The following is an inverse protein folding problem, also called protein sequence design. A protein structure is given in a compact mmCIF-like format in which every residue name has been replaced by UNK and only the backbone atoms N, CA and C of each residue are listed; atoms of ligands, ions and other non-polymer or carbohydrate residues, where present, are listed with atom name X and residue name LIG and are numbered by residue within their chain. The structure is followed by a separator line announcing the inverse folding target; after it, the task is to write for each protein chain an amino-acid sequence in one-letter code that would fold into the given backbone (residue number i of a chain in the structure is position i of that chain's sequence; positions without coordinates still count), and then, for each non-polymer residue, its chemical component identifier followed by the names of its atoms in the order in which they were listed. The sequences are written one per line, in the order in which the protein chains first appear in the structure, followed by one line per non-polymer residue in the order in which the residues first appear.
data_IF_331315417529
#
_entry.id   IF_331315417529
#
_cell.length_a   1.000
_cell.length_b   1.000
_cell.length_c   1.000
_cell.angle_alpha   90.00
_cell.angle_beta   90.00
_cell.angle_gamma   90.00
#
_symmetry.space_group_name_H-M   'P 1'
#
loop_
_entity.id
_entity.type
_entity.pdbx_description
1 polymer ?
#
# COMPACT_ATOMS: atom_id res chain seq x y z
N UNK A 1 -34.23 43.87 -44.03
CA UNK A 1 -33.11 42.98 -44.60
C UNK A 1 -32.40 42.33 -43.03
N UNK A 2 -31.94 41.45 -43.79
CA UNK A 2 -31.54 40.19 -42.27
C UNK A 2 -30.54 40.64 -41.39
N UNK A 3 -30.58 39.96 -40.42
CA UNK A 3 -30.10 40.07 -38.94
C UNK A 3 -30.60 38.72 -38.23
N UNK A 4 -29.57 37.54 -39.84
CA UNK A 4 -30.31 35.86 -39.01
C UNK A 4 -29.11 35.02 -39.21
N UNK A 5 -27.51 35.81 -38.98
CA UNK A 5 -26.56 34.80 -39.32
C UNK A 5 -25.19 35.48 -38.76
N UNK A 6 -25.16 35.27 -37.22
CA UNK A 6 -24.03 35.30 -36.85
C UNK A 6 -23.81 34.62 -35.16
N UNK A 7 -24.55 33.42 -35.24
CA UNK A 7 -24.53 32.10 -34.21
C UNK A 7 -23.28 31.47 -35.20
N UNK A 8 -22.36 30.87 -33.88
CA UNK A 8 -21.40 30.81 -34.21
C UNK A 8 -20.01 31.13 -35.16
N UNK A 9 -19.01 31.40 -33.88
CA UNK A 9 -18.03 30.92 -33.45
C UNK A 9 -16.95 31.72 -32.77
N UNK A 10 -17.82 31.39 -31.37
CA UNK A 10 -16.69 31.80 -30.21
C UNK A 10 -16.91 30.80 -28.81
N UNK A 11 -17.09 29.61 -29.35
CA UNK A 11 -16.92 28.69 -28.62
C UNK A 11 -15.90 27.32 -29.11
N UNK A 12 -14.76 27.66 -29.03
CA UNK A 12 -13.54 27.06 -29.45
C UNK A 12 -12.34 28.03 -29.45
N UNK A 13 -11.37 27.77 -28.47
CA UNK A 13 -10.07 28.49 -28.15
C UNK A 13 -9.74 28.10 -26.62
N UNK A 14 -10.16 28.27 -25.72
CA UNK A 14 -10.09 27.34 -24.74
C UNK A 14 -10.17 26.18 -24.69
N UNK A 15 -9.29 25.57 -25.81
CA UNK A 15 -8.86 24.31 -25.69
C UNK A 15 -7.38 24.29 -24.92
N UNK A 16 -7.88 24.01 -23.48
CA UNK A 16 -6.73 23.58 -22.40
C UNK A 16 -5.97 22.72 -23.03
N UNK A 17 -4.59 23.25 -23.58
CA UNK A 17 -3.63 22.29 -23.92
C UNK A 17 -3.14 22.20 -22.70
N UNK A 18 -3.44 21.28 -21.88
CA UNK A 18 -2.59 20.78 -20.72
C UNK A 18 -2.27 19.39 -21.70
N UNK A 19 -1.22 19.77 -22.37
CA UNK A 19 0.03 18.74 -22.93
C UNK A 19 0.46 18.79 -21.87
N UNK A 20 0.43 17.95 -20.70
CA UNK A 20 2.19 17.33 -20.14
C UNK A 20 1.60 15.98 -20.04
N UNK A 21 1.69 15.16 -20.46
CA UNK A 21 1.89 13.70 -20.19
C UNK A 21 2.82 13.30 -21.23
N UNK A 22 4.48 12.68 -21.12
CA UNK A 22 4.93 12.00 -21.39
C UNK A 22 6.22 11.73 -22.95
N UNK A 23 7.11 12.97 -22.74
CA UNK A 23 8.13 12.88 -23.54
C UNK A 23 9.02 12.24 -23.08
N UNK A 24 9.40 11.54 -21.85
CA UNK A 24 10.05 11.38 -20.89
C UNK A 24 10.64 9.96 -21.33
N UNK A 25 12.06 9.72 -21.50
CA UNK A 25 12.83 9.04 -22.31
C UNK A 25 12.56 7.46 -20.84
N UNK A 26 12.53 6.25 -21.75
CA UNK A 26 12.41 5.10 -21.12
C UNK A 26 13.17 4.44 -20.36
N UNK A 27 13.22 4.77 -19.33
CA UNK A 27 14.48 4.50 -18.01
C UNK A 27 14.24 5.69 -17.22
N UNK A 28 13.15 6.40 -16.86
CA UNK A 28 13.06 7.44 -15.96
C UNK A 28 13.47 6.95 -14.85
N UNK A 29 13.53 7.85 -13.67
CA UNK A 29 14.06 7.02 -12.28
C UNK A 29 13.86 8.22 -10.63
N UNK A 30 12.84 7.92 -10.26
CA UNK A 30 12.66 8.58 -8.87
C UNK A 30 13.48 8.21 -7.68
N UNK A 31 13.62 8.59 -6.44
CA UNK A 31 14.34 8.65 -4.88
C UNK A 31 13.32 8.88 -4.36
N UNK A 32 13.55 8.00 -3.21
CA UNK A 32 12.78 8.29 -1.82
C UNK A 32 13.81 8.34 -1.17
N UNK A 33 13.59 9.28 0.20
CA UNK A 33 14.42 9.33 1.26
C UNK A 33 14.02 8.93 2.74
N UNK A 34 14.24 8.13 3.23
CA UNK A 34 13.41 7.22 4.36
C UNK A 34 14.27 7.92 5.93
N UNK A 35 13.69 8.41 6.60
CA UNK A 35 13.73 8.66 8.27
C UNK A 35 13.00 7.99 9.05
N UNK A 36 13.90 7.28 9.68
CA UNK A 36 13.41 6.21 10.71
C UNK A 36 13.96 6.30 12.00
N UNK A 37 12.70 6.67 12.73
CA UNK A 37 12.69 7.35 14.30
C UNK A 37 12.53 5.88 15.24
N UNK A 38 12.29 6.32 16.56
CA UNK A 38 12.50 5.47 17.63
C UNK A 38 11.49 4.15 17.42
N UNK A 39 11.34 3.04 18.32
CA UNK A 39 9.98 2.32 18.28
C UNK A 39 9.59 1.83 19.81
N UNK A 40 9.18 2.27 20.47
CA UNK A 40 8.51 1.76 21.52
C UNK A 40 9.03 0.20 22.47
N UNK A 41 8.71 -0.48 21.03
CA UNK A 41 9.65 -2.22 21.08
C UNK A 41 11.33 -1.99 20.45
N UNK A 42 12.25 -2.80 21.65
CA UNK A 42 13.21 -2.59 21.19
C UNK A 42 13.70 -3.70 20.14
N UNK A 43 14.14 -3.44 18.88
CA UNK A 43 14.02 -4.94 18.01
C UNK A 43 15.34 -5.80 18.41
N UNK A 44 14.95 -7.00 18.27
CA UNK A 44 15.39 -7.90 18.83
C UNK A 44 17.31 -8.00 17.59
N UNK A 45 18.18 -8.24 17.87
CA UNK A 45 19.24 -7.86 17.46
C UNK A 45 19.05 -8.48 15.77
N UNK A 46 19.05 -9.82 15.96
CA UNK A 46 18.71 -10.53 14.43
C UNK A 46 17.55 -9.80 13.27
N UNK A 47 16.94 -8.84 13.84
CA UNK A 47 16.03 -8.21 13.14
C UNK A 47 16.11 -6.41 13.82
N UNK A 48 17.24 -5.79 13.89
CA UNK A 48 17.72 -4.91 14.23
C UNK A 48 17.33 -3.75 12.52
N UNK A 49 17.04 -3.88 11.34
CA UNK A 49 16.65 -3.33 10.49
C UNK A 49 14.73 -3.37 10.29
N UNK A 50 14.78 -2.25 9.49
CA UNK A 50 13.09 -2.46 9.67
C UNK A 50 12.76 -2.72 8.09
N UNK A 51 11.62 -2.93 7.47
CA UNK A 51 11.50 -3.15 6.47
C UNK A 51 10.42 -2.48 6.23
N UNK A 52 10.77 -2.15 4.30
CA UNK A 52 9.79 -1.28 4.08
C UNK A 52 9.60 -2.06 2.62
N UNK A 53 8.12 -1.70 1.92
CA UNK A 53 7.64 -2.00 0.31
C UNK A 53 7.21 -0.85 -0.18
N UNK A 54 7.39 -0.86 -1.29
CA UNK A 54 6.57 0.44 -2.09
C UNK A 54 6.29 -0.75 -3.52
N UNK A 55 4.95 -0.26 -3.32
CA UNK A 55 3.63 -0.36 -4.07
C UNK A 55 3.35 0.55 -5.17
N UNK A 56 3.23 -0.14 -6.50
CA UNK A 56 3.45 0.94 -7.77
C UNK A 56 2.28 0.02 -8.51
N UNK A 57 2.16 0.49 -9.73
CA UNK A 57 1.55 -0.03 -11.33
C UNK A 57 2.42 -0.93 -11.55
N UNK A 58 2.40 -2.30 -11.60
CA UNK A 58 3.06 -3.42 -11.85
C UNK A 58 4.36 -3.53 -10.92
N UNK A 59 4.62 -2.88 -10.54
CA UNK A 59 6.65 -3.06 -9.48
C UNK A 59 5.92 -3.21 -7.90
N UNK A 60 6.46 -3.51 -7.41
CA UNK A 60 7.00 -3.88 -6.04
C UNK A 60 8.60 -4.19 -5.99
N UNK A 61 8.77 -3.15 -4.68
CA UNK A 61 9.62 -2.93 -4.70
C UNK A 61 10.08 -3.22 -3.00
N UNK A 62 11.20 -4.35 -2.86
CA UNK A 62 11.32 -4.35 -0.92
C UNK A 62 12.87 -4.12 -0.87
N UNK A 63 13.08 -4.40 0.25
CA UNK A 63 14.66 -4.04 1.13
C UNK A 63 15.26 -4.82 -0.40
N UNK A 64 15.13 -6.41 -0.20
CA UNK A 64 15.36 -7.51 -1.08
C UNK A 64 16.35 -7.17 -2.30
N UNK A 65 15.40 -6.04 -3.30
CA UNK A 65 15.64 -5.54 -4.46
C UNK A 65 16.75 -5.02 -4.35
N UNK A 66 18.56 -5.92 -4.22
CA UNK A 66 19.29 -4.90 -4.43
C UNK A 66 20.03 -3.47 -5.93
N UNK A 67 19.21 -3.49 -6.45
CA UNK A 67 19.26 -2.93 -7.96
C UNK A 67 18.66 -1.65 -7.60
N UNK A 68 17.95 -1.53 -6.30
CA UNK A 68 17.38 -0.11 -5.90
C UNK A 68 18.08 0.49 -4.65
N UNK A 69 18.69 -0.14 -4.16
CA UNK A 69 19.33 -0.63 -2.17
C UNK A 69 20.88 -0.64 -2.54
N UNK A 70 21.58 0.38 -2.59
CA UNK A 70 23.09 0.19 -2.53
C UNK A 70 23.45 -0.06 -0.97
N UNK A 71 22.79 0.62 -0.51
CA UNK A 71 23.08 1.09 1.15
C UNK A 71 22.34 0.34 1.85
N UNK A 72 21.42 -0.76 1.81
CA UNK A 72 20.21 -0.90 2.73
C UNK A 72 19.98 -2.53 2.13
N UNK A 73 20.36 -3.51 2.05
CA UNK A 73 19.89 -4.51 1.17
C UNK A 73 18.90 -5.62 2.36
N UNK A 74 18.94 -5.36 3.61
CA UNK A 74 18.59 -6.38 4.08
C UNK A 74 17.66 -5.17 5.57
N UNK A 75 17.30 -4.01 4.91
CA UNK A 75 16.15 -3.07 5.95
C UNK A 75 16.90 -2.02 6.04
N UNK A 76 15.85 -0.82 6.73
CA UNK A 76 16.62 0.30 7.17
C UNK A 76 17.07 0.04 8.68
N UNK A 77 17.92 1.42 8.92
CA UNK A 77 18.37 1.46 10.39
C UNK A 77 17.06 2.41 10.83
N UNK A 78 17.68 1.60 12.38
CA UNK A 78 16.40 2.61 13.59
C UNK A 78 17.33 3.80 13.63
N UNK A 79 16.65 4.78 14.15
CA UNK A 79 17.33 6.05 14.55
C UNK A 79 18.17 6.94 13.33
N UNK A 80 18.22 6.62 12.18
CA UNK A 80 18.91 7.34 11.12
C UNK A 80 18.29 7.52 10.01
N UNK A 81 18.40 8.54 9.66
CA UNK A 81 18.21 9.50 8.68
C UNK A 81 18.94 9.77 7.24
N UNK A 82 18.38 10.06 6.31
CA UNK A 82 18.83 10.30 5.08
C UNK A 82 19.05 9.22 4.51
N UNK A 83 18.68 7.62 4.43
CA UNK A 83 18.40 6.44 3.86
C UNK A 83 17.70 6.43 2.43
N UNK A 84 18.70 6.78 1.89
CA UNK A 84 18.42 6.84 0.45
C UNK A 84 18.32 5.67 -0.85
N UNK A 85 16.85 5.70 -1.31
CA UNK A 85 16.64 4.46 -2.42
C UNK A 85 16.83 5.32 -3.85
N UNK A 86 17.31 4.95 -4.53
CA UNK A 86 17.62 5.33 -5.66
C UNK A 86 16.97 4.13 -7.16
N UNK A 87 17.05 4.63 -8.37
CA UNK A 87 16.45 3.88 -9.52
C UNK A 87 15.21 3.15 -9.51
N UNK A 88 14.23 3.85 -8.50
CA UNK A 88 13.09 3.56 -8.85
C UNK A 88 12.20 4.11 -9.89
N UNK A 89 11.40 3.25 -10.57
CA UNK A 89 11.08 3.38 -11.93
C UNK A 89 10.25 4.36 -11.71
N UNK A 90 10.23 5.34 -13.14
CA UNK A 90 8.70 6.31 -12.75
C UNK A 90 8.63 6.63 -13.98
N UNK A 91 7.59 7.04 -14.82
CA UNK A 91 7.43 7.26 -16.18
C UNK A 91 6.64 5.94 -16.71
N UNK A 92 7.42 6.36 -17.89
CA UNK A 92 7.29 5.04 -19.14
C UNK A 92 8.38 4.18 -18.94
N UNK A 93 7.78 2.74 -18.65
CA UNK A 93 8.98 1.99 -18.47
C UNK A 93 8.53 0.73 -19.78
N UNK A 94 9.33 0.14 -19.48
CA UNK A 94 9.62 -1.67 -20.25
C UNK A 94 9.74 -2.42 -19.48
N UNK A 95 9.21 -3.58 -19.16
CA UNK A 95 9.44 -4.72 -18.38
C UNK A 95 10.29 -5.51 -19.37
N UNK A 96 11.74 -6.05 -18.29
CA UNK A 96 12.79 -6.24 -18.98
C UNK A 96 12.70 -8.18 -19.65
N UNK A 97 11.13 -8.93 -18.83
CA UNK A 97 11.14 -9.99 -19.16
C UNK A 97 9.98 -10.10 -20.32
N UNK A 98 9.45 -9.38 -20.07
CA UNK A 98 8.07 -9.52 -21.19
C UNK A 98 8.00 -8.72 -22.56
N UNK A 99 9.26 -7.58 -22.68
CA UNK A 99 9.26 -6.39 -23.16
C UNK A 99 7.65 -5.72 -23.41
N UNK A 100 6.76 -5.83 -22.32
CA UNK A 100 5.88 -5.30 -22.35
C UNK A 100 6.06 -3.58 -21.59
N UNK A 101 5.43 -2.80 -21.76
CA UNK A 101 5.23 -1.16 -21.56
C UNK A 101 4.54 -1.12 -20.35
N UNK A 102 4.89 -0.54 -19.30
CA UNK A 102 4.12 0.24 -18.15
C UNK A 102 4.19 1.37 -18.02
N UNK A 103 3.49 1.99 -16.70
CA UNK A 103 3.71 3.16 -16.67
C UNK A 103 3.53 3.28 -14.82
N UNK A 104 4.46 4.01 -14.21
CA UNK A 104 4.34 4.28 -12.87
C UNK A 104 4.42 5.56 -12.15
N UNK A 105 3.13 6.37 -11.96
CA UNK A 105 2.84 7.40 -11.14
C UNK A 105 2.67 7.42 -9.75
N UNK A 106 2.52 6.41 -9.11
CA UNK A 106 2.28 6.71 -8.00
C UNK A 106 2.69 5.60 -7.09
N UNK A 107 2.76 5.49 -5.50
CA UNK A 107 3.62 4.69 -5.25
C UNK A 107 3.30 5.02 -3.61
N UNK A 108 2.59 3.72 -3.02
CA UNK A 108 1.90 3.33 -1.87
C UNK A 108 3.31 2.64 -1.23
N UNK A 109 3.60 2.88 0.47
CA UNK A 109 4.56 2.78 1.24
C UNK A 109 3.77 2.14 2.52
N UNK A 110 4.48 0.77 2.21
CA UNK A 110 4.21 -0.56 3.25
C UNK A 110 4.93 -0.01 3.88
N UNK A 111 5.23 -0.27 5.71
CA UNK A 111 5.89 -0.86 6.73
C UNK A 111 5.40 -1.81 7.65
N UNK A 112 5.73 -3.09 7.78
CA UNK A 112 5.59 -4.10 8.76
C UNK A 112 5.73 -3.40 10.35
N UNK A 113 4.66 -4.19 11.08
CA UNK A 113 4.64 -3.63 12.52
C UNK A 113 6.10 -3.95 12.80
N UNK A 114 6.62 -3.64 14.35
CA UNK A 114 7.77 -3.82 15.40
C UNK A 114 7.04 -4.99 16.56
N UNK A 115 7.61 -6.02 16.44
CA UNK A 115 7.26 -6.59 17.09
C UNK A 115 8.22 -7.99 18.02
N UNK A 116 8.63 -8.24 19.35
CA UNK A 116 9.01 -9.24 19.58
C UNK A 116 8.72 -11.06 19.07
N UNK A 117 10.19 -11.40 18.51
CA UNK A 117 10.51 -12.73 17.95
C UNK A 117 10.26 -13.90 18.57
N UNK A 118 9.79 -15.04 18.02
CA UNK A 118 10.42 -16.24 18.80
C UNK A 118 10.97 -16.77 18.21
N UNK A 119 11.63 -17.70 18.39
CA UNK A 119 13.52 -18.08 18.18
C UNK A 119 13.23 -18.40 16.14
N UNK A 120 11.81 -18.73 16.30
CA UNK A 120 11.30 -18.75 14.39
C UNK A 120 11.18 -17.93 13.46
N UNK A 121 11.57 -16.83 14.64
CA UNK A 121 10.53 -15.44 13.94
C UNK A 121 9.53 -15.01 13.97
N UNK A 122 8.26 -16.43 14.84
CA UNK A 122 6.80 -15.92 14.97
C UNK A 122 6.26 -15.05 16.32
N UNK A 123 5.50 -14.73 16.01
CA UNK A 123 4.51 -13.91 16.85
C UNK A 123 4.14 -15.03 18.22
N UNK A 124 4.89 -14.72 19.53
CA UNK A 124 4.43 -15.39 20.71
C UNK A 124 2.70 -14.80 21.02
N UNK A 125 2.35 -16.32 22.12
CA UNK A 125 0.70 -15.78 22.56
C UNK A 125 1.10 -14.14 23.36
N UNK A 126 0.17 -13.55 23.24
CA UNK A 126 0.17 -11.89 23.93
C UNK A 126 0.96 -10.82 23.25
N UNK A 127 1.59 -11.25 22.35
CA UNK A 127 2.44 -10.63 21.51
C UNK A 127 1.83 -8.91 21.27
N UNK A 128 2.67 -8.19 22.05
CA UNK A 128 2.11 -6.50 21.45
C UNK A 128 3.06 -6.08 20.25
N UNK A 129 1.95 -5.63 19.50
CA UNK A 129 2.75 -4.73 17.77
C UNK A 129 2.84 -3.35 17.95
N UNK A 130 4.06 -3.07 17.65
CA UNK A 130 4.40 -1.29 17.96
C UNK A 130 3.81 -1.10 16.35
N UNK A 131 2.85 -0.21 15.63
CA UNK A 131 2.07 -0.25 14.35
C UNK A 131 2.84 1.41 14.51
N UNK A 132 3.69 1.79 13.73
CA UNK A 132 4.79 3.07 13.19
C UNK A 132 3.34 3.60 12.46
N UNK A 133 3.59 4.81 12.30
CA UNK A 133 3.59 5.61 11.24
C UNK A 133 4.34 6.22 10.05
N UNK A 134 3.34 6.35 8.64
CA UNK A 134 4.57 6.57 7.42
C UNK A 134 3.92 7.33 6.90
N UNK A 135 5.02 8.76 6.77
CA UNK A 135 4.65 10.32 6.79
C UNK A 135 5.21 10.49 5.45
N UNK A 136 4.94 11.01 4.31
CA UNK A 136 3.53 10.55 3.51
C UNK A 136 3.64 8.88 3.38
N UNK A 137 2.14 8.25 3.42
CA UNK A 137 2.29 6.61 3.57
C UNK A 137 1.95 6.40 1.69
N UNK A 138 2.04 7.45 0.76
CA UNK A 138 1.90 7.80 -0.56
C UNK A 138 2.37 9.18 -1.20
N UNK A 139 3.38 8.80 -2.12
CA UNK A 139 3.70 9.69 -3.20
C UNK A 139 3.13 9.58 -5.01
N UNK A 140 2.78 10.77 -5.31
CA UNK A 140 2.94 10.57 -6.74
C UNK A 140 3.76 11.80 -7.36
N UNK A 141 3.82 11.56 -8.76
CA UNK A 141 4.70 11.94 -9.62
C UNK A 141 4.11 12.67 -10.49
N UNK A 142 4.38 13.94 -10.99
CA UNK A 142 3.56 14.86 -11.93
C UNK A 142 4.63 15.24 -13.13
N UNK A 143 5.79 14.23 -13.05
CA UNK A 143 6.38 14.48 -14.69
C UNK A 143 7.80 15.06 -14.22
N UNK A 144 8.17 15.51 -12.93
CA UNK A 144 9.77 16.42 -12.47
C UNK A 144 9.98 14.98 -11.80
N UNK A 145 11.64 14.98 -12.23
CA UNK A 145 12.45 13.90 -11.24
C UNK A 145 12.31 14.32 -9.70
N UNK A 146 11.60 13.20 -9.25
CA UNK A 146 11.03 13.59 -7.86
C UNK A 146 12.08 13.13 -6.55
N UNK A 147 11.80 13.82 -5.40
CA UNK A 147 12.47 13.23 -4.13
C UNK A 147 11.50 13.21 -3.16
N UNK A 148 11.49 12.64 -2.38
CA UNK A 148 9.93 12.32 -1.60
C UNK A 148 10.70 11.94 -0.51
N UNK A 149 10.83 12.66 0.65
CA UNK A 149 11.14 12.43 2.06
C UNK A 149 10.27 11.97 2.64
N UNK A 150 10.50 10.78 3.64
CA UNK A 150 9.17 9.89 4.06
C UNK A 150 9.98 9.39 5.56
N UNK A 151 8.63 9.31 6.63
CA UNK A 151 8.98 9.75 7.75
C UNK A 151 8.63 8.15 8.62
N UNK A 152 9.36 7.18 9.01
CA UNK A 152 8.56 6.35 9.93
C UNK A 152 8.51 6.50 11.33
N UNK A 153 7.74 7.07 12.02
CA UNK A 153 7.47 7.06 13.29
C UNK A 153 6.71 5.98 14.27
N UNK A 154 7.27 5.17 14.66
CA UNK A 154 6.89 3.66 15.68
C UNK A 154 6.56 4.52 16.80
N UNK A 155 6.87 5.58 17.58
CA UNK A 155 6.65 6.31 19.08
C UNK A 155 5.71 7.44 18.75
N UNK A 156 4.33 7.13 18.30
CA UNK A 156 3.39 8.11 18.13
C UNK A 156 2.19 7.07 18.75
N UNK A 157 1.99 5.55 17.95
CA UNK A 157 0.88 4.99 18.22
C UNK A 157 1.06 4.28 19.59
N UNK A 158 -0.15 3.91 20.69
CA UNK A 158 -0.08 3.22 21.38
C UNK A 158 0.24 0.98 20.95
N UNK A 159 0.66 0.51 21.75
CA UNK A 159 1.15 -0.83 21.64
C UNK A 159 -0.35 -1.22 21.56
N UNK A 160 -0.70 -2.40 20.58
CA UNK A 160 -1.32 -3.05 20.09
C UNK A 160 -1.31 -4.65 20.53
N UNK A 161 -2.33 -5.46 20.54
CA UNK A 161 -2.69 -7.06 20.62
C UNK A 161 -2.96 -6.67 18.78
N UNK A 162 -2.60 -8.24 18.32
CA UNK A 162 -3.54 -8.37 16.83
C UNK A 162 -3.95 -9.56 17.03
N UNK A 163 -5.41 -9.78 16.53
CA UNK A 163 -6.31 -11.37 15.49
C UNK A 163 -5.93 -11.04 14.55
N UNK A 164 -5.31 -12.40 13.71
CA UNK A 164 -4.97 -12.53 12.61
C UNK A 164 -6.36 -13.10 11.77
N UNK A 165 -6.73 -12.37 10.93
CA UNK A 165 -7.77 -12.95 10.08
C UNK A 165 -7.75 -13.44 8.83
N UNK A 166 -7.87 -14.78 8.69
CA UNK A 166 -7.24 -15.45 7.24
C UNK A 166 -7.98 -15.33 6.13
N UNK A 167 -7.08 -14.81 4.94
CA UNK A 167 -7.33 -14.50 3.56
C UNK A 167 -6.93 -15.76 2.56
N UNK A 168 -8.32 -16.28 1.92
CA UNK A 168 -7.97 -16.98 0.90
C UNK A 168 -8.35 -16.20 -0.52
N UNK A 169 -7.24 -16.98 -1.44
CA UNK A 169 -7.10 -16.04 -3.01
C UNK A 169 -8.25 -17.35 -3.20
N UNK A 170 -9.18 -16.87 -4.09
CA UNK A 170 -10.02 -17.39 -5.25
C UNK A 170 -9.21 -17.99 -6.41
N UNK A 171 -9.56 -19.51 -7.02
CA UNK A 171 -8.59 -19.86 -8.07
C UNK A 171 -8.70 -18.87 -9.39
N UNK A 172 -9.38 -17.86 -9.23
CA UNK A 172 -9.06 -16.38 -10.20
C UNK A 172 -7.76 -16.09 -10.15
N UNK A 173 -7.10 -15.72 -9.14
CA UNK A 173 -5.64 -15.31 -8.32
C UNK A 173 -4.42 -16.49 -9.80
N UNK A 174 -4.84 -17.53 -9.49
CA UNK A 174 -4.04 -18.38 -10.43
C UNK A 174 -3.76 -18.16 -12.21
N UNK A 175 -5.35 -17.92 -12.55
CA UNK A 175 -5.70 -17.72 -14.02
C UNK A 175 -4.95 -16.23 -13.99
N UNK A 176 -4.78 -15.29 -13.40
CA UNK A 176 -4.50 -14.06 -13.62
C UNK A 176 -2.75 -14.31 -13.42
N UNK A 177 -2.10 -14.78 -12.82
CA UNK A 177 -1.34 -14.76 -11.94
C UNK A 177 -0.56 -13.56 -11.26
N UNK A 178 -1.46 -13.11 -9.94
CA UNK A 178 -1.37 -12.27 -9.37
C UNK A 178 -1.32 -12.84 -7.94
N UNK A 179 -0.19 -12.17 -7.30
CA UNK A 179 0.49 -12.80 -6.16
C UNK A 179 0.53 -11.79 -5.08
N UNK A 180 0.46 -10.62 -5.29
CA UNK A 180 0.29 -9.37 -4.55
C UNK A 180 -0.91 -8.43 -4.40
N UNK A 181 -1.23 -8.54 -3.22
CA UNK A 181 -2.58 -7.46 -2.72
C UNK A 181 -2.31 -6.03 -2.18
N UNK A 182 -2.05 -5.34 -2.34
CA UNK A 182 -1.75 -3.73 -2.10
C UNK A 182 -3.69 -3.21 -1.11
N UNK A 183 -3.43 -3.00 -0.37
CA UNK A 183 -4.22 -2.17 0.72
C UNK A 183 -4.01 -1.12 1.36
N UNK A 184 -5.04 -0.41 1.30
CA UNK A 184 -4.99 0.77 2.76
C UNK A 184 -5.51 0.14 3.51
N UNK A 185 -5.40 1.36 4.73
CA UNK A 185 -6.02 0.90 6.25
C UNK A 185 -6.60 2.12 6.69
N UNK A 186 -7.75 2.20 7.57
CA UNK A 186 -8.13 3.32 8.11
C UNK A 186 -8.79 2.56 9.56
N UNK A 187 -8.38 3.26 10.22
CA UNK A 187 -8.65 3.56 11.87
C UNK A 187 -9.29 4.35 12.77
N UNK A 188 -10.18 4.75 12.89
CA UNK A 188 -10.73 5.69 13.40
C UNK A 188 -10.75 6.21 14.86
N UNK A 189 -10.47 4.84 15.78
CA UNK A 189 -10.42 4.97 17.45
C UNK A 189 -8.93 5.00 17.72
N UNK A 190 -8.53 4.79 16.84
CA UNK A 190 -6.57 3.87 16.97
C UNK A 190 -6.04 5.58 17.92
N UNK A 191 -5.75 4.62 19.55
CA UNK A 191 -5.33 5.48 19.99
C UNK A 191 -3.88 6.25 20.02
N UNK A 192 -3.40 7.39 20.63
CA UNK A 192 -2.03 7.80 20.13
C UNK A 192 -1.61 7.95 21.34
N UNK A 193 -0.01 7.78 21.54
CA UNK A 193 0.64 7.96 23.02
C UNK A 193 0.42 9.40 23.42
N UNK A 194 0.23 9.55 25.12
CA UNK A 194 0.47 10.55 25.60
C UNK A 194 1.07 11.10 25.54
N UNK A 195 1.52 12.28 24.42
CA UNK A 195 2.65 13.19 24.77
C UNK A 195 2.50 14.14 24.54
N UNK A 196 2.80 15.55 25.59
CA UNK A 196 1.80 16.64 24.99
C UNK A 196 1.82 17.20 23.67
N UNK A 197 1.99 16.41 22.37
CA UNK A 197 1.95 16.85 20.87
C UNK A 197 0.91 16.50 20.13
N UNK A 198 0.44 15.49 21.14
CA UNK A 198 -0.83 14.88 20.59
C UNK A 198 -1.89 14.43 21.83
N UNK A 199 -2.61 15.51 22.77
CA UNK A 199 -3.43 14.81 23.46
C UNK A 199 -4.08 14.83 23.06
N UNK A 200 -5.28 13.50 23.73
CA UNK A 200 -6.64 12.89 22.74
C UNK A 200 -6.43 12.70 21.43
N UNK A 201 -5.53 13.03 20.48
CA UNK A 201 -5.43 12.67 19.62
C UNK A 201 -5.75 10.61 19.06
N UNK A 202 -6.49 10.57 18.12
CA UNK A 202 -7.26 9.47 17.95
C UNK A 202 -7.55 9.46 16.57
N UNK A 203 -7.07 8.03 15.78
CA UNK A 203 -7.38 8.00 14.29
C UNK A 203 -5.86 7.42 13.84
N UNK A 204 -5.84 6.50 12.78
CA UNK A 204 -4.36 6.39 11.75
C UNK A 204 -4.61 5.90 10.32
N UNK A 205 -3.79 5.90 9.53
CA UNK A 205 -4.11 5.46 8.20
C UNK A 205 -2.54 4.35 7.76
N UNK A 206 -2.82 3.62 7.30
CA UNK A 206 -1.66 3.01 6.75
C UNK A 206 -2.07 2.53 5.38
N UNK A 207 -0.71 1.80 5.12
CA UNK A 207 -0.41 0.60 3.71
C UNK A 207 0.25 -0.28 3.99
N UNK A 208 -0.82 -1.74 3.83
CA UNK A 208 -0.31 -3.08 3.84
C UNK A 208 -0.48 -3.31 2.52
N UNK A 209 0.23 -5.05 2.30
CA UNK A 209 -0.11 -5.96 1.53
C UNK A 209 -0.12 -7.49 1.27
N UNK A 210 -0.52 -8.10 1.00
CA UNK A 210 -0.94 -9.55 0.76
C UNK A 210 -0.11 -10.52 -0.20
N UNK A 211 0.21 -11.31 0.40
CA UNK A 211 1.35 -11.83 -0.81
C UNK A 211 1.04 -13.47 -0.42
N UNK A 212 0.50 -13.99 -1.52
CA UNK A 212 -0.18 -15.54 -1.58
C UNK A 212 0.88 -16.52 -1.79
N UNK A 213 2.34 -16.07 -1.98
CA UNK A 213 2.96 -17.29 -1.89
C UNK A 213 3.78 -16.61 -0.32
N UNK A 214 3.70 -16.34 0.28
CA UNK A 214 4.39 -15.64 1.96
C UNK A 214 3.23 -16.64 2.91
N UNK A 215 3.01 -17.35 3.70
CA UNK A 215 2.00 -17.79 4.40
C UNK A 215 1.58 -16.85 4.99
N UNK A 216 2.81 -16.24 5.59
CA UNK A 216 2.58 -14.83 6.83
C UNK A 216 2.09 -14.28 6.97
N UNK A 217 2.30 -14.03 5.03
CA UNK A 217 1.03 -12.18 4.33
C UNK A 217 -0.26 -12.73 3.94
N UNK A 218 -0.47 -13.75 4.12
CA UNK A 218 -2.02 -14.23 3.78
C UNK A 218 -2.92 -13.47 4.82
N UNK A 219 -2.59 -13.02 5.65
CA UNK A 219 -3.65 -12.79 6.70
C UNK A 219 -3.63 -11.17 7.27
N UNK A 220 -4.95 -10.55 7.25
CA UNK A 220 -5.29 -9.25 7.93
C UNK A 220 -5.33 -8.94 9.26
N UNK A 221 -4.37 -8.35 10.12
CA UNK A 221 -4.46 -7.73 10.99
C UNK A 221 -5.55 -7.30 11.70
N UNK A 222 -6.28 -7.55 12.73
CA UNK A 222 -7.54 -6.76 13.57
C UNK A 222 -7.01 -6.23 14.88
N UNK A 223 -6.57 -4.93 15.09
CA UNK A 223 -5.99 -4.81 16.70
C UNK A 223 -7.06 -4.27 17.36
N UNK A 224 -6.70 -4.92 18.67
CA UNK A 224 -7.17 -4.89 19.76
C UNK A 224 -6.55 -4.40 21.45
N UNK A 225 -7.15 -3.84 22.20
CA UNK A 225 -6.99 -3.94 23.79
C UNK A 225 -7.63 -4.86 24.29
N UNK A 226 -6.71 -4.96 25.55
CA UNK A 226 -7.56 -5.86 26.44
C UNK A 226 -7.91 -4.65 27.79
N UNK A 227 -9.11 -5.10 28.53
CA UNK A 227 -9.30 -4.80 29.73
C UNK A 227 -8.72 -5.01 30.76
N UNK A 228 -7.59 -4.50 31.42
CA UNK A 228 -6.76 -5.41 32.30
C UNK A 228 -7.64 -5.31 34.06
N UNK A 229 -8.56 -4.48 34.12
CA UNK A 229 -9.40 -4.23 35.09
C UNK A 229 -10.51 -4.95 35.65
N UNK A 230 -11.41 -6.23 34.34
CA UNK A 230 -12.24 -6.83 34.39
C UNK A 230 -11.95 -8.29 34.41
N UNK A 231 -12.52 -9.14 35.46
CA UNK A 231 -12.37 -10.42 35.44
C UNK A 231 -12.65 -11.46 34.33
N UNK A 232 -13.21 -10.76 33.21
CA UNK A 232 -13.61 -11.41 32.11
C UNK A 232 -12.53 -10.51 30.60
N UNK A 233 -11.75 -10.77 30.89
CA UNK A 233 -10.82 -10.02 29.50
C UNK A 233 -11.36 -9.69 27.97
N UNK A 234 -12.51 -9.14 27.78
CA UNK A 234 -12.91 -8.09 27.02
C UNK A 234 -11.80 -7.61 26.24
N UNK A 235 -12.08 -8.15 24.59
CA UNK A 235 -11.33 -7.81 23.98
C UNK A 235 -12.24 -6.77 23.24
N UNK A 236 -11.29 -5.33 23.52
CA UNK A 236 -11.82 -4.12 22.16
C UNK A 236 -11.15 -3.88 21.32
N UNK A 237 -11.93 -4.33 20.29
CA UNK A 237 -11.57 -4.33 18.82
C UNK A 237 -11.81 -2.95 18.22
N UNK A 238 -10.67 -2.29 17.65
CA UNK A 238 -10.82 -1.46 17.08
C UNK A 238 -11.62 -1.26 15.68
N UNK A 239 -11.99 -0.22 15.61
CA UNK A 239 -12.62 0.52 14.13
C UNK A 239 -11.65 0.38 12.69
N UNK A 240 -11.26 -0.90 12.60
CA UNK A 240 -10.23 -0.82 11.76
C UNK A 240 -11.16 -1.40 10.39
N UNK A 241 -10.98 -0.76 8.91
CA UNK A 241 -11.79 -0.96 7.95
C UNK A 241 -10.47 -0.71 6.80
N UNK A 242 -10.71 -1.64 5.47
CA UNK A 242 -9.70 -2.27 4.92
C UNK A 242 -10.06 -1.80 3.32
N UNK A 243 -9.54 -1.12 2.84
CA UNK A 243 -9.51 -1.18 1.44
C UNK A 243 -8.77 -1.65 0.38
N UNK A 244 -8.89 -2.19 -0.47
CA UNK A 244 -7.94 -2.87 -1.61
C UNK A 244 -8.14 -1.83 -2.64
N UNK A 245 -6.32 -1.38 -2.77
CA UNK A 245 -5.83 -0.37 -4.15
C UNK A 245 -5.87 -1.00 -5.12
N UNK A 246 -6.77 -1.00 -6.05
CA UNK A 246 -7.32 -1.45 -7.02
C UNK A 246 -6.55 0.48 -8.06
N UNK A 247 -6.14 1.03 -7.71
CA UNK A 247 -5.59 2.35 -8.33
C UNK A 247 -4.07 1.78 -8.63
N UNK A 248 -3.60 1.06 -7.90
CA UNK A 248 -1.88 0.35 -8.81
C UNK A 248 -2.18 -0.79 -9.02
N UNK A 249 -3.34 -1.59 -9.01
CA UNK A 249 -3.40 -3.14 -9.81
C UNK A 249 -3.66 -2.53 -11.50
N UNK A 250 -2.91 -3.17 -12.08
CA UNK A 250 -2.77 -3.22 -13.12
C UNK A 250 -4.33 -3.95 -14.12
N UNK A 251 -4.22 -4.41 -15.20
CA UNK A 251 -5.58 -4.58 -15.90
C UNK A 251 -6.48 -5.76 -14.79
N UNK A 252 -6.21 -5.72 -12.77
CA UNK A 252 -6.75 -6.82 -12.38
C UNK A 252 -7.63 -5.64 -11.39
N UNK A 253 -8.88 -6.34 -11.04
CA UNK A 253 -9.95 -5.44 -10.35
C UNK A 253 -10.05 -6.55 -9.12
N UNK A 254 -9.91 -6.04 -7.93
CA UNK A 254 -9.67 -7.47 -6.65
C UNK A 254 -10.95 -6.40 -5.87
N UNK A 255 -11.24 -7.65 -5.33
CA UNK A 255 -12.34 -7.58 -4.07
C UNK A 255 -12.70 -8.70 -3.07
N UNK A 256 -12.85 -7.91 -1.72
CA UNK A 256 -13.84 -9.23 -1.46
C UNK A 256 -14.75 -9.71 -1.46
N UNK A 257 -14.99 -11.00 -0.92
CA UNK A 257 -16.47 -11.94 -1.62
C UNK A 257 -16.41 -11.79 0.02
N UNK A 258 -17.61 -10.78 0.62
CA UNK A 258 -18.61 -10.97 2.09
C UNK A 258 -19.70 -11.23 1.93
N UNK A 259 -20.17 -12.13 2.84
CA UNK A 259 -21.93 -13.15 2.61
C UNK A 259 -22.44 -12.85 1.26
N UNK A 260 -21.67 -13.51 0.40
CA UNK A 260 -22.08 -13.01 -1.29
C UNK A 260 -21.67 -11.77 -1.75
N UNK A 261 -21.76 -11.10 -0.93
CA UNK A 261 -21.57 -9.73 -1.95
C UNK A 261 -19.95 -9.11 -1.88
N UNK A 262 -20.12 -8.39 -3.33
CA UNK A 262 -18.65 -7.93 -3.63
C UNK A 262 -18.50 -6.50 -3.10
N UNK A 263 -17.51 -6.55 -2.31
CA UNK A 263 -17.19 -4.83 -1.80
C UNK A 263 -15.68 -4.62 -1.88
N UNK A 264 -15.33 -3.56 -2.12
CA UNK A 264 -14.31 -3.29 -2.50
C UNK A 264 -13.13 -2.81 -0.91
N UNK A 265 -14.29 -2.65 0.13
CA UNK A 265 -13.70 -2.45 1.41
C UNK A 265 -14.47 -2.95 2.74
N UNK A 266 -14.07 -3.57 3.52
CA UNK A 266 -14.47 -4.40 4.30
C UNK A 266 -14.03 -3.38 6.05
N UNK A 267 -14.83 -3.73 6.99
CA UNK A 267 -14.61 -3.64 8.36
C UNK A 267 -14.16 -4.61 8.70
N UNK A 268 -13.19 -5.15 9.46
CA UNK A 268 -12.48 -5.94 10.38
C UNK A 268 -13.45 -6.47 11.73
N UNK A 269 -13.73 -5.48 12.50
CA UNK A 269 -13.92 -5.64 13.72
C UNK A 269 -15.70 -6.03 13.37
N UNK A 270 -16.44 -5.28 12.32
CA UNK A 270 -17.87 -5.85 12.20
C UNK A 270 -17.93 -7.42 11.84
N UNK A 271 -17.05 -7.43 10.31
CA UNK A 271 -16.57 -8.87 10.33
C UNK A 271 -16.54 -9.90 11.24
N UNK A 272 -15.19 -9.44 11.78
CA UNK A 272 -14.60 -10.71 13.16
C UNK A 272 -16.21 -10.81 14.04
N UNK A 273 -17.00 -9.59 14.70
CA UNK A 273 -18.01 -9.79 15.11
C UNK A 273 -19.01 -10.81 15.00
N UNK A 274 -19.57 -10.75 13.26
CA UNK A 274 -20.62 -11.66 12.73
C UNK A 274 -20.10 -12.95 12.79
N UNK A 275 -18.66 -12.78 12.60
CA UNK A 275 -18.14 -14.26 12.04
C UNK A 275 -17.17 -15.39 13.15
N UNK A 276 -16.77 -14.85 13.94
CA UNK A 276 -16.40 -14.77 15.05
C UNK A 276 -16.69 -17.03 15.70
N UNK A 277 -18.03 -17.01 15.60
CA UNK A 277 -18.57 -18.18 16.17
C UNK A 277 -18.75 -19.07 14.68
N UNK A 278 -18.52 -18.79 13.79
CA UNK A 278 -18.69 -19.68 12.29
C UNK A 278 -17.41 -20.86 12.87
N UNK A 279 -17.47 -21.93 12.22
CA UNK A 279 -16.89 -23.40 12.07
C UNK A 279 -15.49 -22.66 11.04
N UNK A 280 -15.28 -22.00 10.26
CA UNK A 280 -14.74 -21.54 9.14
C UNK A 280 -14.57 -19.71 9.15
N UNK A 281 -13.83 -19.09 9.92
CA UNK A 281 -13.69 -17.97 9.60
C UNK A 281 -12.51 -17.38 8.68
N UNK A 282 -12.83 -16.70 7.73
CA UNK A 282 -12.20 -16.46 6.66
C UNK A 282 -12.87 -15.44 5.64
N UNK A 283 -11.68 -14.38 4.88
CA UNK A 283 -11.76 -13.59 4.20
C UNK A 283 -11.89 -13.92 2.72
N UNK A 284 -12.67 -14.39 1.38
CA UNK A 284 -12.34 -14.44 0.28
C UNK A 284 -12.03 -12.80 -0.66
N UNK A 285 -10.42 -13.30 -1.04
CA UNK A 285 -10.65 -12.27 -2.35
C UNK A 285 -10.88 -13.26 -3.63
N UNK A 286 -11.14 -12.19 -4.80
CA UNK A 286 -11.33 -12.47 -6.00
C UNK A 286 -10.69 -11.44 -6.79
N UNK A 287 -10.12 -11.88 -7.63
CA UNK A 287 -9.76 -11.01 -8.86
C UNK A 287 -10.30 -11.30 -10.45
N UNK A 288 -10.77 -10.05 -10.72
CA UNK A 288 -11.51 -9.68 -12.34
C UNK A 288 -10.46 -9.52 -13.20
N UNK A 289 -10.53 -9.97 -14.59
CA UNK A 289 -9.92 -8.91 -15.15
C UNK A 289 -10.43 -7.48 -15.97
N UNK A 290 -9.80 -6.43 -16.19
CA UNK A 290 -10.32 -5.28 -16.32
C UNK A 290 -9.17 -4.67 -17.90
N UNK A 291 -10.05 -4.17 -18.50
CA UNK A 291 -9.83 -3.63 -19.81
C UNK A 291 -9.27 -1.91 -19.51
N UNK A 292 -9.99 -1.15 -19.04
CA UNK A 292 -9.46 0.06 -18.36
C UNK A 292 -8.39 0.19 -17.17
N UNK A 293 -7.27 0.81 -17.64
CA UNK A 293 -6.39 0.59 -16.71
C UNK A 293 -6.33 1.90 -15.59
N UNK A 294 -6.35 1.86 -14.27
CA UNK A 294 -6.67 2.72 -13.25
C UNK A 294 -5.56 4.04 -13.33
N UNK A 295 -5.82 5.36 -12.88
CA UNK A 295 -5.29 6.42 -12.83
C UNK A 295 -3.94 6.40 -12.47
N UNK A 296 -3.10 5.16 -11.80
CA UNK A 296 -2.14 4.87 -10.84
C UNK A 296 -1.45 4.08 -12.80
N UNK A 297 -1.63 3.40 -13.47
CA UNK A 297 -1.25 2.33 -14.43
C UNK A 297 -2.10 3.14 -15.73
N UNK A 298 -0.93 3.87 -16.81
CA UNK A 298 -1.33 4.53 -18.22
C UNK A 298 -0.98 3.29 -19.05
N UNK A 299 -1.50 2.74 -20.00
CA UNK A 299 -1.34 2.11 -20.94
C UNK A 299 -0.79 3.55 -22.02
N UNK A 300 0.68 3.21 -22.95
CA UNK A 300 1.38 4.82 -23.69
C UNK A 300 -0.21 4.93 -24.40
N UNK A 301 0.36 6.14 -24.72
CA UNK A 301 -0.26 6.50 -25.91
C UNK A 301 0.22 6.01 -27.02
N UNK A 302 -0.26 5.11 -28.13
CA UNK A 302 0.35 4.65 -28.96
C UNK A 302 0.85 5.96 -30.32
N UNK A 303 0.96 6.53 -30.17
CA UNK A 303 1.03 7.70 -30.82
C UNK A 303 3.13 7.86 -31.11
N UNK A 304 3.31 6.87 -31.53
CA UNK A 304 4.77 6.58 -31.97
C UNK A 304 5.55 4.72 -32.51
N UNK A 305 4.31 4.21 -32.37
CA UNK A 305 4.73 3.36 -33.29
C UNK A 305 4.68 3.36 -34.82
N UNK A 306 6.13 4.15 -35.26
CA UNK A 306 6.27 3.92 -36.30
C UNK A 306 6.28 2.62 -37.08
N UNK A 307 5.11 2.72 -38.17
CA UNK A 307 5.01 1.52 -38.84
C UNK A 307 6.16 1.96 -39.72
N UNK A 308 7.50 0.81 -39.48
CA UNK A 308 8.61 0.28 -40.72
C UNK A 308 7.15 -0.27 -41.50
N UNK A 309 7.02 0.77 -42.63
CA UNK A 309 6.42 0.01 -43.70
C UNK A 309 7.66 0.13 -44.83
N UNK A 310 7.94 -1.65 -45.12
CA UNK A 310 8.78 -2.32 -46.14
C UNK A 310 9.44 -0.85 -47.49
#
# INVERSE_FOLDING_TARGET
MNYQNLYMILILLFSSRIIAQNTLPSKTTAYVNFNVGASEIIPQEKYKQQGVTLLGCNTIISNEDIEYWSDAPSGLEWNKKDQVFKNLPYGYQIDKKTNAPYYVSKYYIASPPVFHRDENGKPTKNTEYDIGIVTPDQFVFEGEKPVQQVYLDYNILKLVKIVYIPVVFDASFDLWNVDVVPFTVTCKDFPWLDKKLYEDARNASGIGSLNRQISELTNLFLPYYEDNFITNQEKHFLDFEVTILNDILFHHEIYFKVDGEKRYSINLKEFYNKHKKDKKMYITLYCDYRDELPCGCKEPNSSKLVKKTE
#
